data_IF_600189161508
#
_entry.id   IF_600189161508
#
_cell.length_a   1.000
_cell.length_b   1.000
_cell.length_c   1.000
_cell.angle_alpha   90.00
_cell.angle_beta   90.00
_cell.angle_gamma   90.00
#
_symmetry.space_group_name_H-M   'P 1'
#
loop_
_entity.id
_entity.type
_entity.pdbx_description
1 polymer ?
#
# COMPACT_ATOMS: atom_id res chain seq x y z
N UNK A 1 -11.66 4.74 -26.94
CA UNK A 1 -11.73 5.13 -26.96
C UNK A 1 -11.68 5.76 -26.53
N UNK A 2 -11.92 4.66 -26.17
CA UNK A 2 -11.69 5.27 -25.60
C UNK A 2 -11.41 5.56 -25.03
N UNK A 3 -11.21 5.10 -25.31
CA UNK A 3 -10.56 5.33 -24.70
C UNK A 3 -10.86 5.68 -23.86
N UNK A 4 -11.40 4.57 -23.90
CA UNK A 4 -10.82 5.12 -23.64
C UNK A 4 -10.48 4.84 -22.76
N UNK A 5 -10.99 4.86 -23.19
CA UNK A 5 -10.80 5.29 -22.38
C UNK A 5 -11.12 5.70 -21.88
N UNK A 6 -10.55 4.79 -21.79
CA UNK A 6 -10.42 5.09 -21.56
C UNK A 6 -9.99 5.53 -20.81
N UNK A 7 -9.86 4.79 -20.96
CA UNK A 7 -10.11 5.02 -20.81
C UNK A 7 -10.01 5.25 -19.96
N UNK A 8 -9.50 5.06 -20.22
CA UNK A 8 -9.70 5.71 -20.03
C UNK A 8 -9.19 5.97 -19.15
N UNK A 9 -10.09 5.07 -19.78
CA UNK A 9 -9.57 5.35 -18.81
C UNK A 9 -9.72 6.15 -18.83
N UNK A 10 -9.17 5.87 -18.59
CA UNK A 10 -9.41 6.43 -18.27
C UNK A 10 -9.23 6.42 -17.79
N UNK A 11 -9.14 6.06 -18.10
CA UNK A 11 -9.62 7.00 -17.61
C UNK A 11 -9.12 7.54 -16.85
N UNK A 12 -8.47 6.83 -17.22
CA UNK A 12 -9.09 7.47 -17.09
C UNK A 12 -9.24 8.04 -16.31
N UNK A 13 -8.77 7.52 -16.30
CA UNK A 13 -9.13 7.90 -16.22
C UNK A 13 -9.11 8.02 -15.32
N UNK A 14 -9.07 8.16 -15.08
CA UNK A 14 -9.47 8.03 -14.91
C UNK A 14 -10.21 8.22 -14.29
N UNK A 15 -10.07 8.07 -14.30
CA UNK A 15 -10.57 8.02 -14.18
C UNK A 15 -11.28 7.78 -13.52
N UNK A 16 -11.60 7.94 -13.49
CA UNK A 16 -11.67 7.82 -13.02
C UNK A 16 -12.02 7.76 -12.19
N UNK A 17 -11.78 6.93 -12.10
CA UNK A 17 -11.71 7.16 -11.78
C UNK A 17 -12.71 6.43 -11.04
N UNK A 18 -12.66 6.27 -11.05
CA UNK A 18 -12.85 6.41 -11.14
C UNK A 18 -13.60 5.88 -10.19
N UNK A 19 -13.16 4.99 -10.09
CA UNK A 19 -14.05 4.73 -10.08
C UNK A 19 -14.10 3.91 -9.22
N UNK A 20 -14.11 3.51 -9.13
CA UNK A 20 -14.56 3.68 -8.85
C UNK A 20 -13.98 2.85 -8.67
N UNK A 21 -15.09 2.60 -8.30
CA UNK A 21 -14.86 2.76 -7.99
C UNK A 21 -15.39 1.83 -8.04
N UNK A 22 -14.87 1.50 -7.90
CA UNK A 22 -15.20 1.27 -8.19
C UNK A 22 -15.02 0.50 -8.19
N UNK A 23 -15.20 0.29 -7.97
CA UNK A 23 -15.15 0.26 -7.86
C UNK A 23 -14.82 -0.12 -7.80
N UNK A 24 -14.64 -0.59 -8.40
CA UNK A 24 -14.69 -0.70 -7.92
C UNK A 24 -14.65 -1.60 -8.55
N UNK A 25 -14.78 -1.64 -8.23
CA UNK A 25 -15.04 -1.94 -8.69
C UNK A 25 -14.57 -2.47 -9.15
N UNK A 26 -14.40 -2.91 -9.17
CA UNK A 26 -13.94 -3.45 -9.59
C UNK A 26 -13.68 -3.73 -10.14
N UNK A 27 -13.63 -4.09 -10.00
CA UNK A 27 -12.95 -4.68 -10.33
C UNK A 27 -12.16 -5.92 -10.41
N UNK A 28 -11.85 -6.93 -11.12
CA UNK A 28 -11.18 -6.79 -11.36
C UNK A 28 -10.78 -7.73 -12.76
N UNK A 29 -10.61 -7.65 -12.93
CA UNK A 29 -9.87 -8.12 -14.13
C UNK A 29 -8.37 -7.98 -13.93
N UNK A 30 -8.30 -9.36 -14.48
CA UNK A 30 -6.90 -9.76 -14.02
C UNK A 30 -5.73 -9.32 -14.78
N UNK A 31 -5.53 -9.31 -15.74
CA UNK A 31 -4.26 -8.86 -16.67
C UNK A 31 -3.72 -7.28 -16.23
N UNK A 32 -4.98 -6.57 -16.54
CA UNK A 32 -4.88 -5.32 -15.82
C UNK A 32 -4.84 -5.18 -14.21
N UNK A 33 -4.61 -6.54 -13.81
CA UNK A 33 -5.06 -6.49 -12.90
C UNK A 33 -3.91 -5.80 -11.41
N UNK A 34 -2.39 -5.64 -12.06
CA UNK A 34 -1.63 -4.99 -11.34
C UNK A 34 -1.71 -3.50 -10.64
N UNK A 35 -1.39 -2.91 -12.13
CA UNK A 35 -1.91 -1.58 -12.17
C UNK A 35 -2.78 -1.22 -10.75
N UNK A 36 -4.38 -1.70 -11.47
CA UNK A 36 -5.43 -1.60 -10.79
C UNK A 36 -4.99 -1.79 -9.15
N UNK A 37 -4.53 -3.44 -9.19
CA UNK A 37 -4.57 -3.35 -7.75
C UNK A 37 -3.63 -2.81 -6.97
N UNK A 38 -2.37 -2.14 -7.19
CA UNK A 38 -1.73 -1.52 -6.55
C UNK A 38 -2.09 -0.52 -6.06
N UNK A 39 -2.91 1.00 -7.09
CA UNK A 39 -3.62 1.44 -6.77
C UNK A 39 -4.72 1.46 -5.98
N UNK A 40 -5.49 0.19 -5.70
CA UNK A 40 -6.73 0.14 -5.09
C UNK A 40 -5.96 -0.30 -3.75
N UNK A 41 -4.72 -1.03 -3.36
CA UNK A 41 -4.04 -1.18 -2.19
C UNK A 41 -3.69 0.33 -1.60
N UNK A 42 -2.93 1.03 -2.29
CA UNK A 42 -3.22 2.59 -1.74
C UNK A 42 -4.13 3.23 -1.48
N UNK A 43 -5.35 3.15 -2.31
CA UNK A 43 -6.51 3.99 -2.15
C UNK A 43 -7.38 3.34 -0.81
N UNK A 44 -7.06 2.36 -0.80
CA UNK A 44 -7.84 1.03 0.58
C UNK A 44 -7.07 2.04 1.79
N UNK A 45 -5.54 2.03 1.70
CA UNK A 45 -5.02 2.17 3.57
C UNK A 45 -5.23 4.02 3.54
N UNK A 46 -5.36 4.98 2.81
CA UNK A 46 -5.17 5.86 2.22
C UNK A 46 -6.96 6.29 2.64
N UNK A 47 -7.69 5.79 3.10
CA UNK A 47 -9.34 5.90 3.89
C UNK A 47 -8.68 5.63 5.55
N UNK A 48 -8.34 5.47 5.81
CA UNK A 48 -7.73 5.14 7.08
C UNK A 48 -7.22 6.07 7.82
N UNK A 49 -6.36 7.15 6.74
CA UNK A 49 -5.32 8.08 7.70
C UNK A 49 -6.29 8.80 8.72
N UNK A 50 -4.85 8.74 10.05
CA UNK A 50 -6.02 9.89 11.07
C UNK A 50 -6.60 8.86 11.78
N UNK A 51 -6.62 7.61 11.95
CA UNK A 51 -8.16 6.89 12.68
C UNK A 51 -6.67 5.53 12.98
N UNK A 52 -7.21 4.76 13.82
CA UNK A 52 -6.62 3.24 14.19
C UNK A 52 -7.92 2.52 14.03
N UNK A 53 -7.61 1.91 12.85
CA UNK A 53 -8.92 0.83 12.50
C UNK A 53 -8.96 -0.49 12.92
N UNK A 54 -7.27 -0.86 13.56
CA UNK A 54 -7.56 -2.18 14.17
C UNK A 54 -8.17 -2.32 15.66
N UNK A 55 -7.92 -1.45 16.41
CA UNK A 55 -8.27 -1.29 18.01
C UNK A 55 -7.38 -1.70 18.75
N UNK A 56 -5.84 -1.75 18.02
CA UNK A 56 -5.27 -2.58 19.23
C UNK A 56 -4.72 -1.02 19.64
N UNK A 57 -3.43 -1.00 20.57
CA UNK A 57 -2.74 -0.22 21.24
C UNK A 57 -1.75 0.03 21.19
N UNK A 58 -0.83 -1.24 20.30
CA UNK A 58 0.98 -0.93 20.06
C UNK A 58 0.83 -1.53 19.24
N UNK A 59 2.17 -1.36 18.48
CA UNK A 59 2.57 -2.87 17.33
C UNK A 59 1.77 -2.96 15.90
N UNK A 60 0.49 -2.10 15.78
CA UNK A 60 -0.32 -2.50 15.01
C UNK A 60 0.36 -1.90 13.92
N UNK A 61 1.32 -2.29 12.89
CA UNK A 61 1.55 -1.83 11.64
C UNK A 61 1.61 -2.53 10.68
N UNK A 62 1.54 -4.30 11.04
CA UNK A 62 1.53 -5.43 10.42
C UNK A 62 0.18 -5.52 10.75
N UNK A 63 -0.49 -5.38 11.43
CA UNK A 63 -1.56 -5.71 11.43
C UNK A 63 -2.74 -4.92 10.28
N UNK A 64 -2.19 -3.77 10.40
CA UNK A 64 -3.34 -2.62 9.70
C UNK A 64 -3.14 -3.22 7.61
N UNK A 65 -1.83 -3.10 7.59
CA UNK A 65 -1.69 -3.45 6.27
C UNK A 65 -2.01 -4.97 6.10
N UNK A 66 -2.27 -6.23 7.11
CA UNK A 66 -2.83 -7.35 6.62
C UNK A 66 -4.42 -6.92 6.52
N UNK A 67 -5.11 -5.79 7.42
CA UNK A 67 -6.09 -5.55 6.84
C UNK A 67 -6.51 -4.98 5.32
N UNK A 68 -5.32 -4.18 4.80
CA UNK A 68 -5.59 -3.62 3.52
C UNK A 68 -5.33 -4.86 2.69
N UNK A 69 -4.46 -5.47 2.95
CA UNK A 69 -4.68 -6.75 1.83
C UNK A 69 -5.41 -7.04 1.53
N UNK A 70 -6.25 -7.53 2.88
CA UNK A 70 -7.49 -8.82 2.91
C UNK A 70 -9.00 -8.01 2.57
N UNK A 71 -8.90 -6.25 2.72
CA UNK A 71 -9.79 -5.71 2.18
C UNK A 71 -9.67 -5.28 0.44
N UNK A 72 -8.80 -5.77 0.38
CA UNK A 72 -8.36 -5.10 -1.36
C UNK A 72 -8.73 -6.80 -2.55
N UNK A 73 -8.71 -7.87 -1.14
CA UNK A 73 -8.82 -8.99 -1.77
C UNK A 73 -7.68 -9.81 -1.93
N UNK A 74 -6.80 -9.61 -1.47
CA UNK A 74 -5.25 -10.32 -1.44
C UNK A 74 -5.37 -11.01 -0.04
N UNK A 75 -4.11 -12.23 -0.19
CA UNK A 75 -3.72 -12.57 0.71
C UNK A 75 -3.01 -12.11 1.98
N UNK A 76 -3.54 -12.26 3.44
CA UNK A 76 -2.49 -11.67 4.23
C UNK A 76 -1.30 -12.47 4.32
N UNK A 77 -0.29 -11.79 5.37
CA UNK A 77 1.20 -12.54 5.33
C UNK A 77 1.11 -13.49 6.23
N UNK A 78 0.32 -13.38 7.09
CA UNK A 78 0.44 -14.88 7.64
C UNK A 78 0.87 -14.48 9.36
N UNK A 79 1.46 -13.72 9.38
CA UNK A 79 1.93 -13.22 10.28
C UNK A 79 1.55 -11.27 10.68
N UNK A 80 1.55 -10.90 11.74
CA UNK A 80 1.43 -9.58 12.25
C UNK A 80 2.61 -8.35 12.47
N UNK A 81 3.65 -9.44 12.48
CA UNK A 81 4.98 -8.82 12.00
C UNK A 81 5.71 -8.33 10.87
N UNK A 82 6.20 -6.80 11.17
CA UNK A 82 6.47 -6.73 9.93
C UNK A 82 7.77 -7.03 8.91
N UNK A 83 8.67 -7.56 9.40
CA UNK A 83 9.39 -8.74 8.75
C UNK A 83 8.87 -9.49 7.75
N UNK A 84 7.27 -10.04 8.29
CA UNK A 84 6.93 -11.00 8.01
C UNK A 84 6.54 -10.80 5.71
N UNK A 85 6.55 -9.18 5.78
CA UNK A 85 6.26 -8.80 4.54
C UNK A 85 7.29 -8.77 3.69
N UNK A 86 8.46 -8.66 3.83
CA UNK A 86 9.83 -9.04 3.07
C UNK A 86 9.87 -9.99 2.31
N UNK A 87 8.86 -10.81 2.34
CA UNK A 87 9.13 -12.34 1.53
C UNK A 87 7.93 -12.65 1.43
N UNK A 88 6.48 -11.36 2.00
CA UNK A 88 4.98 -12.10 1.35
C UNK A 88 4.90 -11.96 -0.34
N UNK A 89 5.27 -11.20 -1.28
CA UNK A 89 5.13 -11.16 -2.73
C UNK A 89 6.16 -10.95 -3.53
N UNK A 90 6.55 -10.68 -4.61
CA UNK A 90 7.81 -10.50 -5.37
C UNK A 90 8.53 -9.01 -5.19
N UNK A 91 9.60 -10.20 -4.26
CA UNK A 91 10.87 -8.15 -4.25
C UNK A 91 11.25 -7.67 -5.88
N UNK A 92 11.16 -6.09 -5.29
CA UNK A 92 11.64 -5.69 -6.21
C UNK A 92 12.89 -4.74 -5.86
N UNK A 93 13.74 -4.01 -6.75
CA UNK A 93 14.80 -3.40 -6.08
C UNK A 93 14.77 -2.32 -5.68
N UNK A 94 13.94 -1.56 -5.85
CA UNK A 94 13.37 -0.15 -5.61
C UNK A 94 12.24 0.28 -5.24
N UNK A 95 12.10 1.63 -4.88
CA UNK A 95 10.41 1.96 -4.72
C UNK A 95 9.32 1.97 -6.02
N UNK A 96 8.27 1.67 -5.41
CA UNK A 96 7.46 1.91 -6.23
C UNK A 96 6.00 2.07 -6.05
N UNK A 97 5.29 2.91 -6.34
CA UNK A 97 3.68 3.06 -5.61
C UNK A 97 2.82 1.90 -5.87
N UNK A 98 2.18 1.63 -4.54
CA UNK A 98 1.77 0.00 -4.42
C UNK A 98 2.39 -1.01 -3.89
N UNK A 99 3.89 -1.02 -4.06
CA UNK A 99 4.70 -1.99 -3.38
C UNK A 99 4.91 -1.98 -1.69
N UNK A 100 4.89 -2.50 -0.88
CA UNK A 100 4.87 -2.56 0.64
C UNK A 100 6.51 -2.33 0.63
N UNK A 101 6.60 -1.46 1.72
CA UNK A 101 7.91 -0.99 1.71
C UNK A 101 8.10 -1.68 3.62
N UNK A 102 9.35 -2.36 3.96
CA UNK A 102 9.44 -2.67 5.46
C UNK A 102 10.72 -2.38 5.26
N UNK A 103 10.89 -1.58 6.73
CA UNK A 103 12.08 -0.95 7.21
C UNK A 103 12.17 -1.05 8.57
N UNK A 104 13.89 -1.29 9.01
CA UNK A 104 14.02 -1.91 10.71
C UNK A 104 13.49 -0.28 11.31
N UNK A 105 13.24 -0.95 13.06
CA UNK A 105 12.70 0.30 13.86
C UNK A 105 13.88 -0.49 14.96
N UNK A 106 15.05 -0.31 14.55
CA UNK A 106 16.14 -0.93 15.90
C UNK A 106 15.90 -1.99 16.47
N UNK A 107 16.20 -2.08 17.94
CA UNK A 107 15.98 -3.22 18.58
C UNK A 107 13.93 -3.24 18.60
N UNK A 108 13.32 -2.67 18.19
CA UNK A 108 12.07 -2.25 18.21
C UNK A 108 11.66 -3.94 16.92
N UNK A 109 11.89 -3.96 16.53
CA UNK A 109 11.13 -4.93 15.26
C UNK A 109 11.32 -4.05 14.30
N UNK A 110 10.02 -3.66 13.53
CA UNK A 110 10.23 -3.21 11.92
C UNK A 110 9.05 -2.16 12.22
N UNK A 111 8.87 -1.96 10.45
CA UNK A 111 8.01 -1.13 10.13
C UNK A 111 7.28 -1.16 8.91
N UNK A 112 5.91 -1.34 8.91
CA UNK A 112 5.46 -1.64 7.00
C UNK A 112 4.53 -0.82 6.74
N UNK A 113 4.58 -0.78 5.93
CA UNK A 113 3.43 0.31 5.21
C UNK A 113 3.32 -0.12 3.52
N UNK A 114 2.50 0.83 2.51
CA UNK A 114 2.23 0.83 1.06
C UNK A 114 2.69 1.98 0.69
N UNK A 115 3.76 2.28 0.07
CA UNK A 115 4.39 3.09 -0.71
C UNK A 115 3.37 4.27 -1.87
N UNK A 116 2.87 4.95 -1.83
CA UNK A 116 2.46 5.93 -1.92
C UNK A 116 2.64 6.97 -2.79
N UNK A 117 4.19 7.72 -2.97
CA UNK A 117 4.65 7.82 -3.44
C UNK A 117 6.06 8.14 -3.40
N UNK A 118 6.68 8.80 -4.36
CA UNK A 118 8.40 8.98 -4.34
C UNK A 118 8.58 10.61 -4.75
N UNK A 119 9.53 10.82 -4.26
CA UNK A 119 9.40 12.39 -3.72
C UNK A 119 10.76 13.02 -4.91
N UNK A 120 11.00 14.23 -5.33
CA UNK A 120 12.20 14.12 -6.72
C UNK A 120 13.68 14.19 -5.74
N UNK A 121 13.95 13.76 -4.47
CA UNK A 121 14.78 13.56 -4.00
C UNK A 121 15.26 12.03 -3.98
N UNK A 122 14.21 11.20 -4.32
CA UNK A 122 14.39 9.93 -3.86
C UNK A 122 13.65 9.34 -2.70
N UNK A 123 13.05 10.01 -2.06
CA UNK A 123 12.78 9.95 -0.54
C UNK A 123 11.25 9.43 -0.91
N UNK A 124 11.18 8.29 0.20
CA UNK A 124 9.76 7.58 -0.23
C UNK A 124 8.61 7.75 0.67
N UNK A 125 7.72 8.10 0.10
CA UNK A 125 6.38 8.40 0.99
C UNK A 125 5.24 7.04 1.19
N UNK A 126 4.69 6.98 2.38
CA UNK A 126 4.19 5.57 2.99
C UNK A 126 3.22 5.74 3.64
N UNK A 127 2.02 5.07 3.43
CA UNK A 127 0.76 5.24 4.48
C UNK A 127 1.29 3.59 5.12
N UNK A 128 0.89 4.28 6.41
CA UNK A 128 1.35 3.08 7.57
C UNK A 128 0.16 3.07 8.92
N UNK A 129 0.18 2.23 9.08
CA UNK A 129 -0.03 1.95 10.95
C UNK A 129 0.50 2.18 11.87
N UNK A 130 0.20 2.34 13.34
CA UNK A 130 0.85 2.86 14.11
C UNK A 130 1.86 3.96 14.14
N UNK A 131 1.82 4.85 13.26
CA UNK A 131 2.64 6.12 13.40
C UNK A 131 2.04 7.80 14.51
N UNK A 132 2.34 7.32 15.92
CA UNK A 132 1.80 7.92 16.48
C UNK A 132 0.08 7.29 16.54
N UNK A 133 0.14 6.85 16.68
CA UNK A 133 -1.02 5.83 17.01
C UNK A 133 -2.25 6.13 16.42
N UNK A 134 -2.19 6.23 14.58
CA UNK A 134 -2.87 5.89 14.02
C UNK A 134 -2.12 6.17 12.50
N UNK A 135 -2.64 5.69 11.50
CA UNK A 135 -2.61 5.54 10.17
C UNK A 135 -1.84 6.88 10.00
N UNK A 136 -0.70 6.92 9.04
CA UNK A 136 -0.31 8.17 8.65
C UNK A 136 0.64 8.14 7.48
N UNK A 137 0.45 9.05 6.91
CA UNK A 137 1.48 9.25 5.48
C UNK A 137 2.85 9.45 5.76
N UNK A 138 3.72 9.57 5.87
CA UNK A 138 5.17 10.24 6.29
C UNK A 138 6.04 9.96 5.03
N UNK A 139 7.21 10.67 5.09
CA UNK A 139 7.79 10.07 3.99
C UNK A 139 9.90 10.00 4.70
N UNK A 140 10.10 9.11 4.22
CA UNK A 140 11.47 7.97 4.72
C UNK A 140 12.34 8.08 3.95
N UNK A 141 13.86 8.37 4.37
CA UNK A 141 14.44 8.06 3.49
C UNK A 141 14.77 6.60 2.63
N UNK A 142 14.90 6.90 1.84
CA UNK A 142 15.37 5.49 0.87
C UNK A 142 16.21 4.26 1.55
N UNK A 143 17.27 5.21 2.64
CA UNK A 143 17.85 3.93 3.31
C UNK A 143 17.32 3.60 4.20
N UNK A 144 16.44 4.06 5.29
CA UNK A 144 15.27 3.34 6.00
C UNK A 144 15.19 2.08 5.71
N UNK A 145 14.17 1.78 4.49
CA UNK A 145 13.52 0.67 4.11
C UNK A 145 14.84 -0.47 3.47
N UNK A 146 14.92 -1.61 3.68
CA UNK A 146 15.37 -2.48 3.61
C UNK A 146 14.41 -3.57 2.33
N UNK A 147 13.33 -3.52 2.05
CA UNK A 147 12.64 -4.55 1.02
C UNK A 147 11.80 -3.49 0.36
N UNK A 148 11.32 -3.69 -0.74
CA UNK A 148 10.02 -3.69 -1.07
C UNK A 148 9.11 -4.71 -2.19
N UNK A 149 8.24 -5.26 -1.69
CA UNK A 149 7.62 -6.26 -2.07
C UNK A 149 6.42 -5.47 -3.01
N UNK A 150 5.91 -6.68 -4.17
CA UNK A 150 4.80 -6.37 -4.79
C UNK A 150 3.92 -7.36 -4.37
N UNK A 151 2.45 -6.88 -3.61
CA UNK A 151 2.03 -7.92 -3.41
C UNK A 151 1.30 -8.71 -4.60
#
# INVERSE_FOLDING_TARGET
>A
MLQGHFDQHGLTANARSVAAHSYASVAHRAGAGSDVGSAGLVSEARRYIGTNPTGRSSLWCGHFMNMVLERTGRRVSGSNMARSFASYGTRISGPQVGAIAVMSRGKRGGHVGVVSGIDANGNVTVISGNHNRRVAESTYSRGRIYAYVMP
#
